data_IF_915473781303
#
_entry.id   IF_915473781303
#
_cell.length_a   1.000
_cell.length_b   1.000
_cell.length_c   1.000
_cell.angle_alpha   90.00
_cell.angle_beta   90.00
_cell.angle_gamma   90.00
#
_symmetry.space_group_name_H-M   'P 1'
#
loop_
_entity.id
_entity.type
_entity.pdbx_description
1 polymer ?
#
# COMPACT_ATOMS: atom_id res chain seq x y z
N UNK A 1 3.76 -20.19 -42.29
CA UNK A 1 2.36 -19.75 -41.61
C UNK A 1 3.42 -18.66 -40.90
N UNK A 2 3.52 -17.15 -41.14
CA UNK A 2 4.00 -16.38 -40.14
C UNK A 2 3.00 -16.73 -38.56
N UNK A 3 3.54 -17.08 -37.98
CA UNK A 3 2.97 -16.83 -36.37
C UNK A 3 2.70 -15.55 -35.96
N UNK A 4 1.70 -14.98 -36.26
CA UNK A 4 1.28 -13.25 -35.72
C UNK A 4 0.69 -13.61 -34.32
N UNK A 5 1.27 -13.29 -33.16
CA UNK A 5 1.27 -12.83 -32.03
C UNK A 5 -0.10 -12.06 -32.03
N UNK A 6 -1.14 -12.54 -31.28
CA UNK A 6 -2.08 -11.06 -30.98
C UNK A 6 -1.43 -9.94 -30.44
N UNK A 7 -1.53 -8.98 -30.95
CA UNK A 7 -1.50 -7.73 -30.64
C UNK A 7 -2.57 -6.79 -29.48
N UNK A 8 -3.07 -7.90 -28.37
CA UNK A 8 -3.90 -7.87 -27.35
C UNK A 8 -3.37 -7.33 -26.34
N UNK A 9 -3.89 -6.35 -25.57
CA UNK A 9 -3.48 -5.88 -24.46
C UNK A 9 -2.90 -6.70 -23.30
N UNK A 10 -2.14 -6.45 -22.39
CA UNK A 10 -1.32 -6.89 -21.72
C UNK A 10 -2.33 -7.86 -20.58
N UNK A 11 -3.94 -7.45 -20.59
CA UNK A 11 -4.86 -8.26 -19.71
C UNK A 11 -5.21 -9.24 -20.74
N UNK A 12 -5.38 -8.80 -22.22
CA UNK A 12 -5.46 -10.26 -22.96
C UNK A 12 -4.71 -11.71 -23.22
N UNK A 13 -3.19 -11.14 -22.89
CA UNK A 13 -2.46 -11.96 -22.84
C UNK A 13 -1.92 -12.82 -21.67
N UNK A 14 -2.16 -11.92 -20.70
CA UNK A 14 -2.38 -12.32 -18.90
C UNK A 14 -3.75 -13.50 -19.38
N UNK A 15 -4.70 -12.90 -19.21
CA UNK A 15 -5.85 -13.73 -19.34
C UNK A 15 -5.88 -15.42 -20.40
N UNK A 16 -5.66 -15.28 -21.76
CA UNK A 16 -4.69 -15.76 -22.61
C UNK A 16 -4.00 -16.72 -22.04
N UNK A 17 -3.03 -16.46 -21.40
CA UNK A 17 -1.76 -17.66 -20.08
C UNK A 17 -2.64 -18.42 -19.39
N UNK A 18 -3.12 -17.20 -18.33
CA UNK A 18 -4.28 -18.16 -17.20
C UNK A 18 -5.54 -19.19 -17.95
N UNK A 19 -5.90 -18.46 -18.91
CA UNK A 19 -6.60 -19.62 -19.86
C UNK A 19 -5.95 -21.02 -20.67
N UNK A 20 -5.30 -20.56 -20.89
CA UNK A 20 -3.88 -21.95 -21.60
C UNK A 20 -3.43 -22.18 -20.29
N UNK A 21 -3.30 -22.16 -19.53
CA UNK A 21 -2.54 -23.24 -18.37
C UNK A 21 -3.40 -23.31 -16.76
N UNK A 22 -4.93 -24.63 -17.58
CA UNK A 22 -5.87 -24.72 -16.18
C UNK A 22 -5.51 -24.69 -14.86
N UNK A 23 -4.92 -24.05 -14.02
CA UNK A 23 -4.77 -23.90 -12.60
C UNK A 23 -4.95 -22.83 -12.47
N UNK A 24 -5.03 -21.77 -12.58
CA UNK A 24 -5.05 -20.41 -12.21
C UNK A 24 -6.68 -19.86 -12.18
N UNK A 25 -6.83 -20.36 -10.89
CA UNK A 25 -8.38 -20.73 -10.22
C UNK A 25 -9.28 -18.75 -10.20
N UNK A 26 -10.16 -18.83 -10.77
CA UNK A 26 -11.07 -17.68 -10.24
C UNK A 26 -10.89 -16.83 -9.33
N UNK A 27 -10.60 -18.16 -8.30
CA UNK A 27 -9.82 -17.26 -6.80
C UNK A 27 -9.09 -16.05 -6.80
N UNK A 28 -8.20 -16.33 -7.73
CA UNK A 28 -6.77 -15.03 -8.08
C UNK A 28 -7.50 -14.00 -8.55
N UNK A 29 -8.39 -14.05 -9.32
CA UNK A 29 -9.51 -13.19 -9.91
C UNK A 29 -10.07 -12.46 -9.23
N UNK A 30 -11.15 -12.86 -8.04
CA UNK A 30 -11.99 -12.84 -6.74
C UNK A 30 -11.10 -12.42 -5.82
N UNK A 31 -9.70 -12.97 -5.32
CA UNK A 31 -8.95 -12.19 -4.59
C UNK A 31 -7.92 -10.63 -5.24
N UNK A 32 -7.79 -10.58 -6.21
CA UNK A 32 -7.45 -9.52 -6.65
C UNK A 32 -8.58 -8.46 -6.42
N UNK A 33 -9.91 -8.84 -7.32
CA UNK A 33 -10.99 -7.61 -6.88
C UNK A 33 -11.47 -7.31 -5.60
N UNK A 34 -11.19 -8.28 -4.51
CA UNK A 34 -10.76 -8.14 -2.83
C UNK A 34 -10.44 -7.11 -2.20
N UNK A 35 -9.25 -7.08 -2.96
CA UNK A 35 -8.24 -6.22 -2.36
C UNK A 35 -8.15 -4.94 -3.03
N UNK A 36 -8.69 -4.53 -3.85
CA UNK A 36 -9.55 -3.12 -4.99
C UNK A 36 -7.64 -3.05 -5.47
N UNK A 37 -6.75 -4.59 -5.84
CA UNK A 37 -5.99 -4.15 -7.00
C UNK A 37 -6.11 -4.28 -8.09
N UNK A 38 -5.95 -2.87 -8.48
CA UNK A 38 -6.12 -3.27 -10.13
C UNK A 38 -5.15 -4.06 -10.71
N UNK A 39 -5.31 -4.53 -11.97
CA UNK A 39 -4.14 -5.45 -12.49
C UNK A 39 -3.22 -4.55 -13.04
N UNK A 40 -3.29 -3.39 -13.88
CA UNK A 40 -3.57 -3.00 -14.82
C UNK A 40 -1.91 -1.93 -14.31
N UNK A 41 -2.02 -1.54 -12.50
CA UNK A 41 -1.22 -0.74 -11.42
C UNK A 41 -0.26 -1.97 -11.37
N UNK A 42 -0.34 -3.24 -11.61
CA UNK A 42 0.67 -4.52 -10.96
C UNK A 42 1.47 -4.43 -12.77
N UNK A 43 0.89 -4.90 -13.62
CA UNK A 43 2.01 -4.37 -14.89
C UNK A 43 2.75 -3.27 -14.86
N UNK A 44 2.38 -1.79 -14.35
CA UNK A 44 3.63 -0.50 -13.97
C UNK A 44 4.52 -0.63 -12.99
N UNK A 45 4.44 -1.65 -12.24
CA UNK A 45 5.09 -1.76 -10.91
C UNK A 45 6.29 -2.24 -11.34
N UNK A 46 7.71 -2.44 -10.63
CA UNK A 46 8.87 -3.07 -10.98
C UNK A 46 8.61 -4.08 -10.76
N UNK A 47 9.30 -5.16 -11.36
CA UNK A 47 8.75 -6.57 -11.62
C UNK A 47 9.12 -7.38 -10.48
N UNK A 48 10.02 -7.44 -9.61
CA UNK A 48 9.74 -7.44 -8.37
C UNK A 48 8.31 -7.16 -7.24
N UNK A 49 7.53 -6.14 -7.43
CA UNK A 49 6.56 -6.21 -7.14
C UNK A 49 5.38 -7.21 -7.32
N UNK A 50 6.01 -7.34 -8.62
CA UNK A 50 4.82 -8.03 -9.08
C UNK A 50 4.40 -9.58 -9.06
N UNK A 51 5.75 -10.31 -8.83
CA UNK A 51 6.02 -11.57 -7.94
C UNK A 51 6.16 -11.56 -6.38
N UNK A 52 5.99 -10.39 -5.31
CA UNK A 52 5.61 -10.41 -4.29
C UNK A 52 3.99 -10.36 -4.25
N UNK A 53 3.35 -9.63 -4.83
CA UNK A 53 1.53 -9.75 -5.23
C UNK A 53 1.22 -11.12 -5.47
N UNK A 54 1.64 -11.29 -6.38
CA UNK A 54 0.98 -12.80 -6.63
C UNK A 54 1.36 -13.70 -5.85
N UNK A 55 2.35 -13.87 -5.30
CA UNK A 55 2.96 -14.90 -3.86
C UNK A 55 1.93 -14.90 -2.78
N UNK A 56 1.78 -13.17 -2.34
CA UNK A 56 0.64 -13.15 -1.32
C UNK A 56 -1.01 -13.70 -1.53
N UNK A 57 -0.92 -14.06 -3.04
CA UNK A 57 -2.31 -14.11 -3.47
C UNK A 57 -2.00 -15.91 -3.65
N UNK A 58 -0.94 -16.89 -3.09
CA UNK A 58 -1.09 -18.17 -3.16
C UNK A 58 -0.64 -18.10 -4.56
N UNK A 59 0.18 -17.56 -5.54
CA UNK A 59 0.63 -18.29 -6.57
C UNK A 59 2.07 -18.68 -6.25
N UNK A 60 2.12 -20.22 -6.92
CA UNK A 60 3.54 -20.56 -6.47
C UNK A 60 4.22 -19.92 -7.68
N UNK A 61 5.89 -20.43 -7.31
CA UNK A 61 6.71 -19.41 -7.86
C UNK A 61 6.65 -19.73 -9.50
N UNK A 62 6.47 -21.39 -10.10
CA UNK A 62 6.26 -21.22 -11.53
C UNK A 62 5.06 -20.47 -11.98
N UNK A 63 3.73 -20.11 -11.42
CA UNK A 63 2.66 -18.73 -11.94
C UNK A 63 2.99 -18.30 -12.02
N UNK A 64 4.05 -17.58 -10.94
CA UNK A 64 4.50 -16.47 -10.97
C UNK A 64 5.57 -15.99 -11.94
N UNK A 65 6.43 -17.02 -11.89
CA UNK A 65 7.08 -16.88 -12.93
C UNK A 65 6.23 -16.29 -14.53
N UNK A 66 5.52 -17.60 -14.86
CA UNK A 66 4.81 -17.51 -16.33
C UNK A 66 4.05 -15.96 -16.52
N UNK A 67 3.47 -15.48 -15.06
CA UNK A 67 2.34 -14.68 -15.09
C UNK A 67 3.77 -13.10 -15.55
N UNK A 68 4.74 -13.21 -14.66
CA UNK A 68 5.98 -12.10 -14.40
C UNK A 68 6.59 -12.22 -15.89
N UNK A 69 6.75 -12.80 -16.38
CA UNK A 69 7.98 -13.29 -17.47
C UNK A 69 9.36 -12.97 -17.31
N UNK A 70 9.49 -13.90 -16.00
CA UNK A 70 10.94 -14.07 -15.26
C UNK A 70 11.19 -15.53 -14.90
N UNK A 71 12.41 -15.64 -15.05
CA UNK A 71 12.59 -16.94 -15.17
C UNK A 71 12.33 -17.63 -13.34
N UNK A 72 12.02 -18.81 -13.23
CA UNK A 72 11.82 -19.44 -12.36
C UNK A 72 12.83 -19.48 -11.25
N UNK A 73 14.12 -19.49 -11.22
CA UNK A 73 15.26 -19.35 -10.30
C UNK A 73 15.08 -17.94 -9.95
N UNK A 74 14.88 -16.78 -11.02
CA UNK A 74 15.08 -15.13 -10.12
C UNK A 74 13.90 -15.16 -9.49
N UNK A 75 12.43 -16.13 -9.96
CA UNK A 75 11.72 -15.67 -8.95
C UNK A 75 11.38 -16.56 -7.46
N UNK A 76 12.04 -17.36 -7.41
CA UNK A 76 12.32 -18.23 -6.13
C UNK A 76 13.36 -17.80 -5.24
N UNK A 77 14.79 -17.00 -5.97
CA UNK A 77 15.80 -16.32 -5.65
C UNK A 77 14.93 -15.00 -4.63
N UNK A 78 13.98 -14.01 -5.57
CA UNK A 78 13.46 -12.89 -5.11
C UNK A 78 12.14 -13.41 -3.61
N UNK A 79 12.03 -14.71 -3.98
CA UNK A 79 10.96 -15.64 -2.88
C UNK A 79 11.80 -15.56 -1.59
N UNK A 80 13.06 -16.08 -1.93
CA UNK A 80 13.32 -16.21 -0.70
C UNK A 80 14.74 -15.81 -0.18
N UNK A 81 15.16 -14.74 -0.90
CA UNK A 81 15.71 -13.03 -0.79
C UNK A 81 15.01 -12.15 0.07
N UNK A 82 13.85 -12.30 0.27
CA UNK A 82 13.34 -11.47 0.89
C UNK A 82 12.69 -12.02 2.63
N UNK A 83 13.52 -10.99 3.80
CA UNK A 83 13.23 -11.35 5.11
C UNK A 83 11.93 -11.45 5.16
N UNK A 84 11.31 -12.31 6.50
CA UNK A 84 10.25 -12.19 6.99
C UNK A 84 9.81 -10.91 7.19
N UNK A 85 10.79 -10.08 7.97
CA UNK A 85 10.20 -8.95 8.10
C UNK A 85 9.93 -7.83 7.26
N UNK A 86 10.79 -8.00 6.07
CA UNK A 86 10.27 -6.90 4.86
C UNK A 86 9.42 -7.79 4.06
N UNK A 87 8.51 -8.23 4.48
CA UNK A 87 7.31 -9.15 3.94
C UNK A 87 5.98 -8.85 5.02
N UNK A 88 6.43 -8.51 6.49
CA UNK A 88 5.36 -8.26 7.24
C UNK A 88 5.13 -6.98 7.39
N UNK A 89 5.95 -5.87 6.87
CA UNK A 89 5.72 -4.45 6.47
C UNK A 89 4.79 -4.54 5.29
N UNK A 90 5.60 -5.29 4.29
CA UNK A 90 4.65 -5.33 2.56
C UNK A 90 3.25 -5.59 2.64
N UNK A 91 2.79 -6.27 3.57
CA UNK A 91 2.13 -7.43 3.94
C UNK A 91 0.99 -5.94 4.17
N UNK A 92 1.77 -5.63 5.66
CA UNK A 92 0.51 -4.75 6.30
C UNK A 92 -0.09 -3.18 5.25
N UNK A 93 1.26 -3.04 4.93
CA UNK A 93 0.89 -1.63 3.54
C UNK A 93 -0.20 -1.77 2.31
N UNK A 94 -0.21 -3.30 1.97
CA UNK A 94 -1.30 -3.90 1.30
C UNK A 94 -2.46 -3.94 1.95
N UNK A 95 -2.57 -4.28 3.08
CA UNK A 95 -4.00 -4.33 3.90
C UNK A 95 -4.07 -2.58 4.32
N UNK A 96 -3.54 -1.52 3.90
CA UNK A 96 -3.87 -0.20 3.51
C UNK A 96 -3.78 0.01 4.89
N UNK A 97 -2.65 -0.19 6.01
CA UNK A 97 -1.96 0.50 7.08
C UNK A 97 -1.17 1.44 6.23
N UNK A 98 -0.97 2.82 7.14
CA UNK A 98 0.03 4.03 6.65
C UNK A 98 1.57 3.36 7.87
N UNK A 99 2.24 4.00 7.30
CA UNK A 99 4.01 3.70 7.55
C UNK A 99 3.69 3.74 9.16
N UNK A 100 3.26 4.59 9.93
CA UNK A 100 2.89 4.95 10.89
C UNK A 100 2.27 3.72 11.75
N UNK A 101 1.14 3.10 11.33
CA UNK A 101 0.50 1.93 12.01
C UNK A 101 1.31 0.34 11.91
N UNK A 102 1.96 0.36 10.95
CA UNK A 102 2.87 -0.73 10.95
C UNK A 102 4.06 -0.86 11.72
N UNK A 103 4.69 0.75 11.71
CA UNK A 103 5.54 0.67 13.32
C UNK A 103 5.19 0.11 14.50
N UNK A 104 4.00 1.45 14.67
CA UNK A 104 3.17 1.03 16.14
C UNK A 104 2.66 -0.88 16.08
N UNK A 105 2.39 -1.18 15.12
CA UNK A 105 1.81 -2.71 14.89
C UNK A 105 3.10 -3.63 15.34
N UNK A 106 4.46 -3.26 14.60
CA UNK A 106 5.90 -4.01 14.73
C UNK A 106 6.94 -3.36 15.08
N UNK A 107 7.85 -4.24 15.39
CA UNK A 107 8.74 -3.97 16.17
C UNK A 107 9.87 -2.66 15.11
N UNK A 108 9.60 -2.74 13.98
CA UNK A 108 10.00 -1.84 12.82
C UNK A 108 9.76 -0.60 13.35
N UNK A 109 10.96 0.25 13.29
CA UNK A 109 10.90 1.85 12.78
C UNK A 109 10.25 2.44 11.93
N UNK A 110 9.44 3.16 12.20
CA UNK A 110 8.88 4.81 10.73
C UNK A 110 9.92 4.59 10.06
N UNK A 111 11.03 4.53 10.31
CA UNK A 111 12.64 5.06 9.02
C UNK A 111 12.37 3.48 8.24
N UNK A 112 12.91 2.59 9.02
CA UNK A 112 12.51 1.59 8.15
C UNK A 112 12.00 0.80 7.55
N UNK A 113 10.24 1.14 8.25
CA UNK A 113 9.39 1.09 7.17
C UNK A 113 9.28 2.07 5.75
N UNK A 114 9.56 3.15 6.25
CA UNK A 114 9.88 3.92 4.54
C UNK A 114 11.02 3.66 3.83
N UNK A 115 12.11 2.81 4.61
CA UNK A 115 13.23 2.53 3.56
C UNK A 115 12.63 1.39 2.92
N UNK A 116 11.82 0.38 3.83
CA UNK A 116 11.48 -0.90 2.76
C UNK A 116 10.13 -0.27 2.00
N UNK A 117 9.43 0.21 1.86
CA UNK A 117 8.67 0.69 1.27
C UNK A 117 9.21 1.57 -0.19
N UNK A 118 10.15 2.45 0.12
CA UNK A 118 10.68 3.22 -0.84
C UNK A 118 11.30 2.37 -1.63
N UNK A 119 12.32 1.04 -1.23
CA UNK A 119 13.26 0.08 -2.13
C UNK A 119 12.26 -0.37 -2.57
N UNK A 120 10.84 -1.14 -2.26
CA UNK A 120 10.16 -1.54 -3.25
C UNK A 120 9.20 -0.92 -3.92
N UNK A 121 9.57 0.31 -4.26
CA UNK A 121 8.25 1.71 -4.84
C UNK A 121 7.33 1.57 -4.39
N UNK A 122 6.76 0.83 -3.13
CA UNK A 122 5.46 1.31 -2.53
C UNK A 122 5.24 2.82 -2.39
N UNK A 123 4.16 3.53 -2.56
CA UNK A 123 3.74 5.13 -2.13
C UNK A 123 3.39 4.74 -0.34
N UNK A 124 3.75 5.08 0.24
CA UNK A 124 3.21 5.19 1.60
C UNK A 124 1.94 5.56 1.83
N UNK A 125 1.14 5.04 2.34
CA UNK A 125 -0.14 5.31 2.26
C UNK A 125 0.35 6.40 3.74
N UNK A 126 -0.26 7.83 3.27
CA UNK A 126 -0.76 9.22 3.83
C UNK A 126 -1.98 9.14 4.37
N UNK A 127 -1.90 9.15 5.60
CA UNK A 127 -3.07 9.62 6.08
C UNK A 127 -3.35 11.25 5.92
N UNK A 128 -3.80 11.58 5.14
CA UNK A 128 -4.17 13.04 4.75
C UNK A 128 -5.20 13.44 6.05
N UNK A 129 -4.27 14.03 6.93
CA UNK A 129 -4.79 14.59 8.07
C UNK A 129 -6.47 15.14 8.06
N UNK A 130 -6.93 14.27 8.77
CA UNK A 130 -8.79 15.03 8.85
C UNK A 130 -9.04 16.26 8.54
N UNK A 131 -9.73 16.98 7.19
CA UNK A 131 -9.49 18.45 7.67
C UNK A 131 -11.20 18.32 9.32
N UNK A 132 -10.39 19.92 9.71
CA UNK A 132 -11.13 19.93 11.10
C UNK A 132 -12.03 20.13 10.12
N UNK A 133 -13.40 19.32 11.34
CA UNK A 133 -14.77 20.04 10.68
C UNK A 133 -15.24 21.39 11.48
N UNK A 134 -16.23 22.19 10.93
CA UNK A 134 -16.48 23.57 11.17
C UNK A 134 -16.41 24.02 12.89
N UNK A 135 -17.73 22.68 13.26
CA UNK A 135 -17.45 22.96 15.14
C UNK A 135 -15.81 22.37 15.49
N UNK A 136 -15.05 21.52 15.21
CA UNK A 136 -13.98 21.16 15.96
C UNK A 136 -13.24 22.77 15.95
N UNK A 137 -12.84 23.36 14.88
CA UNK A 137 -12.61 24.64 14.45
C UNK A 137 -13.07 25.72 15.54
N UNK A 138 -14.19 26.06 15.92
CA UNK A 138 -14.97 26.51 16.75
C UNK A 138 -14.80 26.51 18.33
N UNK A 139 -14.69 25.33 18.42
CA UNK A 139 -14.38 24.57 19.99
C UNK A 139 -13.16 25.35 20.08
N UNK A 140 -11.75 24.87 19.42
CA UNK A 140 -10.79 24.94 19.19
C UNK A 140 -10.09 26.73 19.93
N UNK A 141 -10.72 27.06 19.26
CA UNK A 141 -10.90 29.14 19.45
C UNK A 141 -11.59 28.81 20.25
N UNK A 142 -12.62 28.27 20.73
CA UNK A 142 -13.37 28.98 21.99
C UNK A 142 -12.78 28.62 23.11
N UNK A 143 -11.89 27.55 23.65
CA UNK A 143 -11.38 26.77 24.78
C UNK A 143 -9.68 27.99 24.19
N UNK A 144 -8.96 28.27 23.22
CA UNK A 144 -8.11 28.64 23.43
C UNK A 144 -8.08 30.49 23.90
N UNK A 145 -9.35 30.77 23.49
CA UNK A 145 -10.16 32.42 24.45
C UNK A 145 -9.96 31.78 25.89
N UNK A 146 -10.32 30.98 26.30
CA UNK A 146 -10.05 30.09 27.80
C UNK A 146 -8.98 30.28 28.15
N UNK A 147 -7.58 30.48 27.65
CA UNK A 147 -6.36 30.08 27.42
C UNK A 147 -5.92 28.58 28.34
N UNK A 148 -6.56 28.42 27.35
CA UNK A 148 -6.09 26.40 27.62
C UNK A 148 -4.92 26.08 26.37
N UNK A 149 -4.10 25.45 27.19
CA UNK A 149 -3.03 24.90 26.09
C UNK A 149 -3.18 24.02 25.35
N UNK A 150 -2.65 24.38 23.96
CA UNK A 150 -2.83 23.50 22.70
C UNK A 150 -3.08 21.64 23.10
N UNK A 151 -1.98 21.28 24.09
CA UNK A 151 -2.06 19.81 23.90
C UNK A 151 -3.62 19.51 25.15
N UNK A 152 -4.21 20.14 25.81
CA UNK A 152 -5.65 20.43 26.46
C UNK A 152 -6.49 20.28 25.36
N UNK A 153 -6.19 21.35 24.66
CA UNK A 153 -7.69 21.29 23.42
C UNK A 153 -7.00 20.38 22.50
N UNK A 154 -6.33 19.70 22.24
CA UNK A 154 -5.72 18.73 21.16
C UNK A 154 -6.34 17.29 21.94
N UNK A 155 -6.56 17.43 23.15
CA UNK A 155 -7.16 16.17 23.76
C UNK A 155 -8.50 16.07 24.04
N UNK A 156 -8.99 17.55 24.22
CA UNK A 156 -10.80 17.89 24.27
C UNK A 156 -11.14 17.73 23.01
N UNK A 157 -10.18 17.79 22.19
CA UNK A 157 -11.35 17.83 20.68
C UNK A 157 -11.13 17.14 19.48
N UNK A 158 -10.34 16.16 19.84
CA UNK A 158 -9.68 15.12 19.19
C UNK A 158 -8.99 15.11 17.67
N UNK A 159 -8.45 16.77 17.67
CA UNK A 159 -7.27 17.30 17.02
C UNK A 159 -6.12 16.79 17.23
N UNK A 160 -5.14 17.01 16.33
CA UNK A 160 -4.01 16.90 16.63
C UNK A 160 -3.28 17.92 17.15
N UNK A 161 -2.06 18.45 18.02
CA UNK A 161 -1.62 18.83 17.86
C UNK A 161 -1.29 20.16 17.48
N UNK A 162 -0.53 19.39 16.34
CA UNK A 162 -0.11 20.02 14.78
C UNK A 162 -1.66 21.38 13.79
N UNK A 163 -2.73 20.32 14.43
CA UNK A 163 -3.78 21.01 13.60
C UNK A 163 -4.18 22.03 14.76
N UNK A 164 -4.69 21.80 15.56
CA UNK A 164 -4.35 22.97 16.81
C UNK A 164 -3.56 24.37 16.64
N UNK A 165 -2.66 23.72 16.48
CA UNK A 165 -1.46 25.15 16.51
C UNK A 165 -1.33 26.04 14.72
N UNK A 166 -1.39 24.87 13.87
CA UNK A 166 -1.79 25.39 12.67
C UNK A 166 -3.17 26.45 11.88
N UNK A 167 -4.12 26.14 12.64
CA UNK A 167 -4.96 26.58 13.08
C UNK A 167 -5.20 27.93 13.39
N UNK A 168 -4.46 28.02 14.54
CA UNK A 168 -4.56 29.27 15.40
C UNK A 168 -3.10 30.36 15.06
N UNK A 169 -2.28 29.66 14.37
CA UNK A 169 -1.47 30.42 13.59
C UNK A 169 -2.06 31.35 12.41
N UNK A 170 -2.98 30.13 11.37
CA UNK A 170 -4.43 30.88 10.32
C UNK A 170 -4.56 32.00 10.84
N UNK A 171 -5.25 32.12 12.15
CA UNK A 171 -6.32 33.09 12.46
C UNK A 171 -5.36 34.06 12.94
N UNK A 172 -4.34 34.39 13.20
CA UNK A 172 -3.62 34.99 13.40
C UNK A 172 -2.86 36.47 12.83
N UNK A 173 -3.09 35.90 11.70
CA UNK A 173 -2.57 36.92 10.62
C UNK A 173 -3.92 37.81 9.89
#
# INVERSE_FOLDING_TARGET
MPNTLPTGTWRDEVTFALQGNSNLSPQVADELNRRHVQFEDLSKGPRYERVVTLSHLGLTATQISAAVGLPYEKVEYLLRSARSDTWRIIEEHLNGYTAQQISDLTEFSKAYVYRILKKYQFRPNVNRAQMLTSRQEEEILRRRREGESQKSISRATGATVSQVKYLLQRRSR
#
